data_IF_173624835732
#
_entry.id   IF_173624835732
#
_cell.length_a   1.000
_cell.length_b   1.000
_cell.length_c   1.000
_cell.angle_alpha   90.00
_cell.angle_beta   90.00
_cell.angle_gamma   90.00
#
_symmetry.space_group_name_H-M   'P 1'
#
loop_
_entity.id
_entity.type
_entity.pdbx_description
1 polymer ?
#
# COMPACT_ATOMS: atom_id res chain seq x y z
N UNK A 1 16.06 -12.05 7.76
CA UNK A 1 15.36 -12.32 6.42
C UNK A 1 14.06 -12.70 6.65
N UNK A 2 12.85 -12.23 6.14
CA UNK A 2 11.87 -12.87 6.61
C UNK A 2 11.16 -14.06 5.48
N UNK A 3 10.73 -15.27 5.90
CA UNK A 3 10.69 -16.09 5.11
C UNK A 3 9.03 -16.53 4.98
N UNK A 4 8.32 -16.71 4.12
CA UNK A 4 7.01 -16.84 3.63
C UNK A 4 6.19 -18.86 3.61
N UNK A 5 5.81 -19.12 4.18
CA UNK A 5 5.44 -20.87 4.57
C UNK A 5 3.82 -21.24 5.02
N UNK A 6 3.47 -22.16 4.57
CA UNK A 6 1.98 -22.41 5.07
C UNK A 6 2.40 -22.47 6.85
N UNK A 7 1.09 -22.76 7.06
CA UNK A 7 1.03 -22.40 8.53
C UNK A 7 1.61 -24.00 9.53
N UNK A 8 1.51 -25.02 9.05
CA UNK A 8 2.06 -26.33 8.45
C UNK A 8 3.68 -26.34 8.98
N UNK A 9 4.14 -25.77 7.77
CA UNK A 9 5.56 -25.92 7.59
C UNK A 9 5.92 -24.60 8.45
N UNK A 10 5.59 -23.63 8.70
CA UNK A 10 6.13 -23.23 10.04
C UNK A 10 6.21 -23.80 11.08
N UNK A 11 4.96 -24.41 11.36
CA UNK A 11 5.14 -25.35 12.35
C UNK A 11 6.43 -26.40 12.59
N UNK A 12 6.41 -27.10 11.47
CA UNK A 12 7.77 -27.89 11.42
C UNK A 12 9.06 -27.34 11.62
N UNK A 13 8.85 -26.00 10.72
CA UNK A 13 10.14 -25.42 10.91
C UNK A 13 10.26 -24.66 12.03
N UNK A 14 9.87 -24.37 13.34
CA UNK A 14 9.67 -24.38 14.57
C UNK A 14 10.56 -24.94 15.08
N UNK A 15 9.88 -26.40 14.90
CA UNK A 15 10.71 -27.09 15.85
C UNK A 15 12.32 -27.55 15.58
N UNK A 16 12.56 -27.30 13.87
CA UNK A 16 14.23 -27.68 13.90
C UNK A 16 14.56 -26.30 14.24
N UNK A 17 14.21 -25.28 14.60
CA UNK A 17 14.53 -23.92 14.65
C UNK A 17 15.56 -23.21 14.04
N UNK A 18 16.14 -23.65 12.42
CA UNK A 18 16.56 -23.33 11.40
C UNK A 18 15.92 -23.53 10.18
N UNK A 19 16.37 -22.46 9.26
CA UNK A 19 15.50 -22.39 7.67
C UNK A 19 16.69 -22.92 6.79
N UNK A 20 18.01 -23.10 7.57
CA UNK A 20 18.58 -23.59 6.99
C UNK A 20 19.22 -25.16 6.97
N UNK A 21 17.92 -26.00 6.50
CA UNK A 21 17.62 -27.30 6.59
C UNK A 21 17.25 -27.67 5.59
N UNK A 22 17.59 -29.01 5.18
CA UNK A 22 16.11 -29.95 4.34
C UNK A 22 15.46 -30.61 4.63
N UNK A 23 14.11 -30.02 5.05
CA UNK A 23 13.00 -30.76 5.45
C UNK A 23 12.61 -31.53 5.07
N UNK A 24 12.88 -32.03 4.01
CA UNK A 24 12.33 -33.72 3.10
C UNK A 24 13.29 -34.68 3.12
N UNK A 25 14.69 -34.18 3.99
CA UNK A 25 15.42 -35.45 4.11
C UNK A 25 16.32 -35.80 5.40
N UNK A 26 16.28 -34.16 5.58
CA UNK A 26 16.92 -34.36 6.96
C UNK A 26 16.04 -34.75 8.82
N UNK A 27 16.43 -35.40 9.84
CA UNK A 27 16.05 -35.78 10.83
C UNK A 27 15.28 -34.12 11.33
N UNK A 28 14.35 -33.88 11.61
CA UNK A 28 14.00 -32.93 12.49
C UNK A 28 13.81 -33.16 14.27
N UNK A 29 14.30 -33.72 14.71
CA UNK A 29 14.99 -33.95 15.49
C UNK A 29 15.13 -35.17 16.05
N UNK A 30 15.07 -35.33 17.55
CA UNK A 30 15.06 -36.78 17.98
C UNK A 30 13.66 -37.50 19.13
N UNK A 31 13.70 -38.75 19.18
CA UNK A 31 12.68 -38.88 19.35
C UNK A 31 13.00 -39.57 21.12
N UNK A 32 12.08 -40.36 22.17
CA UNK A 32 12.19 -40.38 23.42
C UNK A 32 13.25 -41.72 23.54
N UNK A 33 13.61 -42.73 22.14
CA UNK A 33 14.68 -43.23 22.33
C UNK A 33 15.64 -43.20 21.78
N UNK A 34 16.26 -41.59 21.16
CA UNK A 34 17.28 -41.41 20.63
C UNK A 34 16.83 -41.86 18.85
N UNK A 35 15.64 -41.83 18.68
CA UNK A 35 15.68 -42.58 16.78
C UNK A 35 15.56 -41.02 16.28
N UNK A 36 15.79 -41.59 15.08
CA UNK A 36 15.34 -40.02 14.33
C UNK A 36 14.15 -39.73 13.06
N UNK A 37 13.42 -38.80 14.30
CA UNK A 37 11.77 -38.06 13.56
C UNK A 37 12.28 -36.90 12.34
N UNK A 38 11.43 -37.70 11.21
CA UNK A 38 11.63 -37.03 10.09
C UNK A 38 10.05 -36.21 9.78
N UNK A 39 9.95 -35.15 9.57
CA UNK A 39 8.65 -34.84 8.72
C UNK A 39 7.37 -35.60 8.27
N UNK A 40 7.72 -36.74 7.86
CA UNK A 40 6.94 -37.95 7.76
C UNK A 40 6.28 -38.06 8.51
N UNK A 41 7.09 -38.44 10.23
CA UNK A 41 6.38 -39.22 11.46
C UNK A 41 5.45 -38.53 11.73
N UNK A 42 5.49 -36.53 11.63
CA UNK A 42 4.57 -35.96 12.40
C UNK A 42 3.34 -35.25 11.67
N UNK A 43 3.77 -35.38 10.35
CA UNK A 43 2.94 -35.18 9.02
C UNK A 43 1.38 -36.05 9.46
N UNK A 44 0.32 -35.09 9.66
CA UNK A 44 -1.09 -35.68 9.70
C UNK A 44 -1.31 -36.72 8.47
N UNK A 45 -2.29 -37.85 8.15
CA UNK A 45 -2.96 -38.18 7.29
C UNK A 45 -4.05 -37.40 6.77
N UNK A 46 -4.43 -37.62 5.88
CA UNK A 46 -5.63 -36.75 5.28
C UNK A 46 -6.98 -37.34 6.28
N UNK A 47 -7.24 -38.82 6.53
CA UNK A 47 -7.82 -39.37 7.31
C UNK A 47 -7.75 -38.26 8.31
N UNK A 48 -7.23 -37.84 9.56
CA UNK A 48 -6.86 -37.55 10.60
C UNK A 48 -7.40 -35.97 10.58
N UNK A 49 -6.56 -35.47 9.62
CA UNK A 49 -7.29 -34.15 9.54
C UNK A 49 -8.72 -34.33 8.25
N UNK A 50 -9.34 -35.01 8.26
CA UNK A 50 -11.07 -35.05 8.04
C UNK A 50 -11.36 -35.21 9.41
N UNK A 51 -10.72 -36.23 10.42
CA UNK A 51 -11.72 -36.35 11.44
C UNK A 51 -11.50 -35.13 12.39
N UNK A 52 -10.51 -34.05 12.53
CA UNK A 52 -10.36 -33.10 13.22
C UNK A 52 -11.15 -32.17 12.64
N UNK A 53 -11.57 -32.12 11.70
CA UNK A 53 -12.39 -30.74 10.35
C UNK A 53 -13.61 -31.03 11.15
N UNK A 54 -14.14 -32.49 11.11
CA UNK A 54 -15.37 -33.02 11.02
C UNK A 54 -16.08 -32.51 12.26
N UNK A 55 -14.85 -33.31 13.12
CA UNK A 55 -15.23 -33.53 14.78
C UNK A 55 -15.23 -31.60 15.81
N UNK A 56 -14.84 -30.25 14.67
CA UNK A 56 -14.89 -29.46 15.29
C UNK A 56 -15.67 -28.27 14.65
N UNK A 57 -15.44 -28.30 12.93
CA UNK A 57 -16.29 -27.55 12.11
C UNK A 57 -17.90 -27.97 12.56
N UNK A 58 -18.82 -27.31 12.90
CA UNK A 58 -19.61 -27.57 13.04
C UNK A 58 -21.03 -26.94 12.33
N UNK A 59 -22.07 -26.81 12.14
CA UNK A 59 -22.96 -25.95 12.23
C UNK A 59 -23.34 -25.24 12.81
N UNK A 60 -23.01 -25.13 14.26
CA UNK A 60 -23.74 -24.37 15.72
C UNK A 60 -22.08 -23.61 15.44
N UNK A 61 -21.26 -23.47 15.35
CA UNK A 61 -20.44 -22.81 15.17
C UNK A 61 -20.17 -21.66 14.34
N UNK A 62 -20.60 -22.02 12.79
CA UNK A 62 -21.24 -21.02 12.12
C UNK A 62 -22.66 -20.25 12.51
N UNK A 63 -23.91 -21.07 13.14
CA UNK A 63 -24.64 -20.25 13.68
C UNK A 63 -24.06 -19.44 14.55
N UNK A 64 -22.83 -19.64 15.03
CA UNK A 64 -22.64 -18.41 16.52
C UNK A 64 -21.91 -17.27 16.04
N UNK A 65 -20.77 -17.92 15.10
CA UNK A 65 -20.16 -17.01 14.48
C UNK A 65 -21.16 -15.51 13.33
N UNK A 66 -21.98 -16.18 13.04
CA UNK A 66 -22.96 -15.29 12.03
C UNK A 66 -24.10 -14.62 12.49
N UNK A 67 -24.26 -15.11 14.13
CA UNK A 67 -25.59 -14.67 15.11
C UNK A 67 -25.16 -12.97 15.17
N UNK A 68 -24.61 -12.31 15.21
CA UNK A 68 -24.29 -11.21 15.63
C UNK A 68 -23.55 -9.88 14.81
N UNK A 69 -23.72 -10.95 13.38
CA UNK A 69 -22.70 -10.41 12.20
C UNK A 69 -23.26 -8.58 11.98
N UNK A 70 -24.46 -8.10 12.26
CA UNK A 70 -24.63 -7.13 11.95
C UNK A 70 -24.67 -5.98 12.85
N UNK A 71 -24.32 -6.45 14.20
CA UNK A 71 -24.04 -5.91 15.43
C UNK A 71 -23.07 -5.11 15.43
N UNK A 72 -21.94 -6.15 15.26
CA UNK A 72 -20.36 -5.78 15.13
C UNK A 72 -20.42 -5.95 17.14
N UNK A 73 -19.25 -5.45 17.37
CA UNK A 73 -18.51 -4.88 18.73
C UNK A 73 -18.76 -3.33 19.24
N UNK A 74 -18.55 -3.20 20.73
CA UNK A 74 -19.23 -2.25 21.70
C UNK A 74 -18.37 -0.98 20.74
N UNK A 75 -17.31 -1.05 19.95
CA UNK A 75 -16.54 -0.22 19.51
C UNK A 75 -17.73 0.31 18.31
N UNK A 76 -17.88 -0.59 17.14
CA UNK A 76 -18.91 -0.32 16.36
C UNK A 76 -20.18 0.43 16.82
N UNK A 77 -20.57 0.01 17.64
CA UNK A 77 -22.13 0.25 18.48
C UNK A 77 -22.11 1.51 19.28
N UNK A 78 -21.10 1.81 19.61
CA UNK A 78 -20.52 3.31 20.31
C UNK A 78 -20.43 4.25 18.95
N UNK A 79 -20.08 4.22 17.64
CA UNK A 79 -20.22 5.10 16.66
C UNK A 79 -21.51 6.04 16.90
N UNK A 80 -21.24 7.07 17.22
CA UNK A 80 -22.54 8.41 17.22
C UNK A 80 -22.72 8.35 15.45
N UNK A 81 -23.98 7.72 15.09
CA UNK A 81 -24.20 7.95 13.61
C UNK A 81 -25.22 9.09 13.78
N UNK A 82 -25.22 10.36 12.80
CA UNK A 82 -26.15 11.05 12.16
C UNK A 82 -26.79 10.39 11.43
N UNK A 83 -28.27 10.46 11.12
CA UNK A 83 -28.92 9.83 10.08
C UNK A 83 -29.01 11.33 9.19
N UNK A 84 -28.54 11.27 8.01
CA UNK A 84 -28.14 12.56 6.94
C UNK A 84 -28.68 11.88 5.42
N UNK A 85 -29.08 12.45 4.81
CA UNK A 85 -29.44 12.26 3.13
C UNK A 85 -27.55 12.57 2.61
N UNK A 86 -27.12 12.98 3.61
CA UNK A 86 -25.68 13.76 2.88
C UNK A 86 -24.73 13.29 3.65
N UNK A 87 -23.31 13.10 3.11
CA UNK A 87 -22.29 12.78 4.56
C UNK A 87 -21.99 14.17 5.00
N UNK A 88 -21.37 14.54 5.60
CA UNK A 88 -21.43 15.81 6.65
C UNK A 88 -20.18 15.96 6.80
N UNK A 89 -19.36 16.88 6.05
CA UNK A 89 -17.70 17.09 5.03
C UNK A 89 -17.35 17.62 6.33
N UNK A 90 -16.09 17.01 7.13
CA UNK A 90 -15.38 17.81 8.16
C UNK A 90 -13.64 18.37 7.10
N UNK A 91 -14.26 19.62 7.05
CA UNK A 91 -12.68 20.55 6.31
C UNK A 91 -11.48 20.63 7.39
N UNK A 92 -11.51 20.19 8.72
CA UNK A 92 -10.44 19.85 9.68
C UNK A 92 -9.87 18.14 9.56
N UNK A 93 -10.65 17.83 9.02
CA UNK A 93 -10.24 15.84 9.07
C UNK A 93 -8.58 15.84 7.40
N UNK A 94 -7.88 15.19 8.69
CA UNK A 94 -6.19 14.76 7.99
C UNK A 94 -7.33 13.20 7.28
N UNK A 95 -8.05 12.49 7.61
CA UNK A 95 -8.31 11.30 7.02
C UNK A 95 -9.29 11.27 5.58
N UNK A 96 -10.28 12.12 5.56
CA UNK A 96 -11.36 12.29 4.53
C UNK A 96 -11.38 13.27 4.16
N UNK A 97 -11.30 13.76 2.93
CA UNK A 97 -11.68 14.81 2.27
C UNK A 97 -12.15 14.78 0.89
N UNK A 98 -13.31 15.70 0.66
CA UNK A 98 -13.99 16.12 -0.39
C UNK A 98 -12.97 15.35 -1.43
N UNK A 99 -13.35 14.86 -2.62
CA UNK A 99 -13.00 14.43 -3.87
C UNK A 99 -12.88 15.43 -4.86
N UNK A 100 -11.45 15.89 -5.41
CA UNK A 100 -10.84 17.58 -5.88
C UNK A 100 -11.82 16.87 -7.79
N UNK A 101 -11.94 15.78 -8.10
CA UNK A 101 -12.72 14.74 -9.62
C UNK A 101 -13.66 15.43 -9.85
N UNK A 102 -14.94 16.21 -8.88
CA UNK A 102 -15.78 16.52 -9.31
C UNK A 102 -16.45 18.03 -8.76
N UNK A 103 -14.88 19.06 -9.22
CA UNK A 103 -15.26 20.58 -8.74
C UNK A 103 -15.34 21.15 -10.52
N UNK A 104 -15.02 20.08 -11.12
CA UNK A 104 -15.02 20.47 -12.71
C UNK A 104 -15.24 19.34 -13.31
N UNK A 105 -16.90 19.48 -13.13
CA UNK A 105 -17.52 18.48 -14.17
C UNK A 105 -18.31 19.53 -14.90
N UNK A 106 -17.62 20.44 -15.61
CA UNK A 106 -17.86 21.05 -16.81
C UNK A 106 -17.73 20.25 -18.34
N UNK A 107 -19.35 20.13 -18.98
CA UNK A 107 -19.60 19.48 -19.89
C UNK A 107 -18.64 19.60 -21.10
N UNK A 108 -17.44 19.97 -21.34
CA UNK A 108 -16.65 20.11 -22.14
C UNK A 108 -16.13 18.43 -22.26
N UNK A 109 -16.20 17.99 -22.99
CA UNK A 109 -16.24 16.82 -23.86
C UNK A 109 -14.47 17.47 -23.95
N UNK A 110 -13.74 16.71 -23.01
CA UNK A 110 -12.31 17.37 -23.70
C UNK A 110 -11.50 16.85 -24.50
N UNK A 111 -11.44 17.31 -26.05
CA UNK A 111 -10.81 16.80 -27.04
C UNK A 111 -9.66 16.73 -26.94
N UNK A 112 -8.99 15.21 -27.21
CA UNK A 112 -7.75 15.39 -27.16
C UNK A 112 -6.80 16.67 -27.74
N UNK A 113 -5.73 17.45 -27.09
CA UNK A 113 -5.41 18.23 -27.19
C UNK A 113 -3.87 18.24 -27.88
N UNK A 114 -3.59 18.62 -28.33
CA UNK A 114 -1.87 18.44 -29.17
C UNK A 114 -0.77 19.07 -27.75
N UNK A 115 -0.26 18.02 -27.28
CA UNK A 115 0.58 18.04 -25.72
C UNK A 115 1.72 19.06 -26.43
N UNK A 116 2.30 20.11 -26.09
CA UNK A 116 3.86 20.86 -26.75
C UNK A 116 4.10 21.47 -25.36
N UNK A 117 5.34 21.47 -25.46
CA UNK A 117 5.75 22.60 -24.14
C UNK A 117 5.80 22.16 -23.20
N UNK A 118 6.29 20.46 -23.05
CA UNK A 118 6.18 20.27 -22.05
C UNK A 118 7.62 19.64 -21.41
N UNK A 119 7.75 19.76 -19.73
CA UNK A 119 8.50 19.47 -19.01
C UNK A 119 8.74 17.86 -18.82
N UNK A 120 10.28 17.21 -18.80
CA UNK A 120 10.09 16.19 -18.27
C UNK A 120 9.72 16.08 -16.80
N UNK A 121 8.71 15.90 -15.98
CA UNK A 121 8.73 15.62 -14.89
C UNK A 121 9.43 14.01 -14.32
N UNK A 122 9.46 12.83 -14.86
CA UNK A 122 10.25 11.64 -14.67
C UNK A 122 10.53 11.48 -16.04
N UNK A 123 11.63 10.59 -16.21
CA UNK A 123 12.14 9.27 -16.68
C UNK A 123 12.64 8.37 -16.34
N UNK A 124 11.73 6.92 -16.47
CA UNK A 124 11.76 5.98 -15.70
C UNK A 124 11.76 4.87 -17.09
N UNK A 125 12.54 3.73 -16.16
CA UNK A 125 12.94 2.55 -16.54
C UNK A 125 11.64 1.67 -16.95
N UNK A 126 12.05 0.04 -17.31
CA UNK A 126 10.95 -0.78 -17.05
C UNK A 126 10.53 -0.95 -15.91
N UNK A 127 9.11 -1.84 -16.05
CA UNK A 127 8.42 -2.20 -15.03
C UNK A 127 8.07 -1.78 -13.70
N UNK A 128 7.86 -0.27 -14.05
CA UNK A 128 7.40 0.27 -12.57
C UNK A 128 6.12 0.17 -12.70
N UNK A 129 5.97 -0.36 -11.40
CA UNK A 129 4.23 -0.72 -11.69
C UNK A 129 3.73 0.11 -10.63
N UNK A 130 2.44 -0.06 -10.26
CA UNK A 130 0.94 0.66 -9.35
C UNK A 130 1.84 0.68 -7.99
N UNK A 131 2.31 -0.05 -7.61
CA UNK A 131 3.21 -0.08 -5.96
C UNK A 131 4.06 1.34 -6.53
N UNK A 132 4.65 1.59 -7.18
CA UNK A 132 5.89 2.38 -7.17
C UNK A 132 4.87 3.89 -7.73
N UNK A 133 4.24 3.62 -8.44
CA UNK A 133 3.02 4.96 -9.01
C UNK A 133 2.35 5.84 -7.31
N UNK A 134 1.41 4.18 -7.15
CA UNK A 134 0.39 4.47 -5.81
C UNK A 134 1.17 4.44 -4.35
N UNK A 135 1.02 5.35 -3.56
CA UNK A 135 1.69 5.97 -2.03
C UNK A 135 1.26 4.75 -1.21
N UNK A 136 2.30 3.92 -0.77
CA UNK A 136 1.81 2.93 0.79
C UNK A 136 3.06 2.77 1.60
N UNK A 137 3.03 2.29 3.13
CA UNK A 137 3.42 2.28 3.97
C UNK A 137 3.20 3.53 4.48
N UNK A 138 4.14 3.69 5.60
CA UNK A 138 4.76 5.18 6.28
C UNK A 138 5.41 6.14 5.67
N UNK A 139 5.42 7.41 5.81
CA UNK A 139 6.41 7.95 5.41
C UNK A 139 6.93 9.30 7.01
N UNK A 140 7.84 9.96 6.32
CA UNK A 140 8.31 10.93 7.56
C UNK A 140 8.34 12.32 7.51
N UNK A 141 8.08 12.74 9.12
CA UNK A 141 8.10 14.07 8.55
C UNK A 141 8.44 15.27 7.71
N UNK A 142 9.56 14.86 7.57
CA UNK A 142 10.23 15.54 6.36
C UNK A 142 10.22 15.54 5.02
N UNK A 143 8.56 14.49 4.97
CA UNK A 143 8.25 14.44 3.25
C UNK A 143 7.23 15.38 2.98
N UNK A 144 6.60 15.39 1.73
CA UNK A 144 5.51 16.32 1.49
C UNK A 144 4.20 16.06 2.20
N UNK A 145 4.17 14.81 2.60
CA UNK A 145 3.35 14.55 3.16
C UNK A 145 3.26 14.95 4.42
N UNK A 146 4.21 14.49 5.33
CA UNK A 146 4.47 15.10 6.82
C UNK A 146 4.35 16.46 6.72
N UNK A 147 5.43 17.03 5.74
CA UNK A 147 5.31 18.12 6.20
C UNK A 147 3.55 18.94 6.08
N UNK A 148 2.87 18.60 5.73
CA UNK A 148 1.12 18.81 5.01
C UNK A 148 0.30 18.26 6.60
N UNK A 149 0.74 17.12 7.52
CA UNK A 149 0.21 16.61 8.20
C UNK A 149 0.57 17.35 9.55
N UNK A 150 2.09 17.46 9.78
CA UNK A 150 2.24 18.64 10.59
C UNK A 150 2.15 19.93 11.04
N UNK A 151 1.58 20.60 9.37
CA UNK A 151 0.79 21.99 9.32
C UNK A 151 -0.78 22.27 9.74
N UNK A 152 -1.19 20.82 9.59
CA UNK A 152 -2.60 20.80 10.27
C UNK A 152 -2.66 20.24 11.58
N UNK A 153 -1.74 20.62 12.47
CA UNK A 153 -1.14 20.00 13.49
C UNK A 153 -1.65 18.47 14.23
N UNK A 154 -1.09 17.62 13.27
CA UNK A 154 -1.08 16.11 13.44
C UNK A 154 0.59 15.69 14.06
N UNK A 155 0.75 15.23 14.79
CA UNK A 155 1.51 14.28 15.49
C UNK A 155 1.98 13.42 14.62
N UNK A 156 3.45 13.16 14.74
CA UNK A 156 4.24 12.00 14.40
C UNK A 156 3.72 11.05 14.43
N UNK A 157 3.34 11.05 15.96
CA UNK A 157 2.77 9.49 16.35
C UNK A 157 1.74 9.12 15.46
N UNK A 158 0.80 9.83 15.17
CA UNK A 158 -0.59 9.62 14.77
C UNK A 158 -0.13 9.89 12.94
N UNK A 159 0.95 10.33 12.46
CA UNK A 159 0.86 10.04 10.93
C UNK A 159 0.30 8.37 10.71
N UNK A 160 0.39 7.26 10.66
CA UNK A 160 0.14 6.22 10.28
C UNK A 160 0.73 6.07 8.96
N UNK A 161 -0.33 5.49 8.04
CA UNK A 161 0.86 5.10 6.58
C UNK A 161 -0.42 6.00 5.67
N UNK A 162 0.20 5.47 4.30
CA UNK A 162 -0.46 6.24 3.13
C UNK A 162 -2.07 5.82 3.22
N UNK A 163 -1.90 4.41 3.38
CA UNK A 163 -3.11 3.36 3.24
C UNK A 163 -4.06 3.95 3.94
N UNK A 164 -4.17 4.07 5.35
CA UNK A 164 -4.87 4.86 6.26
C UNK A 164 -5.45 5.75 6.12
N UNK A 165 -4.78 6.83 5.22
CA UNK A 165 -5.48 7.85 4.52
C UNK A 165 -5.50 8.18 3.23
N UNK A 166 -5.51 6.99 2.80
CA UNK A 166 -6.23 7.16 1.39
C UNK A 166 -7.74 8.00 1.01
N UNK A 167 -8.02 8.22 1.60
CA UNK A 167 -9.64 8.84 1.75
C UNK A 167 -9.16 10.29 1.69
N UNK A 168 -8.12 10.85 2.18
CA UNK A 168 -7.67 12.48 1.83
C UNK A 168 -6.71 12.25 0.50
N UNK A 169 -7.15 13.06 -0.78
CA UNK A 169 -6.43 12.90 -1.62
C UNK A 169 -5.41 13.66 -1.99
N UNK A 170 -4.90 15.03 -0.39
CA UNK A 170 -3.97 15.97 -0.71
C UNK A 170 -2.27 15.18 0.15
N UNK A 171 -3.07 14.02 0.81
CA UNK A 171 -1.86 13.14 1.50
C UNK A 171 -1.33 12.25 0.46
N UNK A 172 -1.83 11.68 -0.38
CA UNK A 172 -2.07 11.07 -1.52
C UNK A 172 -1.38 11.42 -2.77
N UNK A 173 -1.67 12.55 -3.09
CA UNK A 173 -0.66 13.29 -4.00
C UNK A 173 0.77 13.92 -3.84
N UNK A 174 0.84 14.10 -2.59
CA UNK A 174 2.30 14.04 -2.11
C UNK A 174 2.87 13.03 -2.27
N UNK A 175 2.57 11.96 -1.97
CA UNK A 175 3.21 10.70 -2.14
C UNK A 175 2.84 10.08 -3.40
N UNK A 176 2.66 10.79 -4.76
CA UNK A 176 2.55 9.77 -5.83
C UNK A 176 3.75 9.88 -6.15
N UNK A 177 4.55 8.83 -6.39
CA UNK A 177 5.82 8.88 -7.16
C UNK A 177 6.59 8.53 -5.56
N UNK A 178 5.68 9.05 -4.60
CA UNK A 178 7.75 8.59 -3.04
C UNK A 178 8.09 7.43 -2.96
N UNK A 179 7.61 6.55 -3.50
CA UNK A 179 8.59 5.26 -3.20
C UNK A 179 9.64 5.15 -3.26
N UNK A 180 10.64 4.62 -2.42
CA UNK A 180 11.93 4.65 -2.20
C UNK A 180 12.90 4.09 -2.65
N UNK A 181 11.98 3.34 -3.44
CA UNK A 181 12.61 2.06 -5.29
C UNK A 181 13.28 2.69 -6.38
N UNK A 182 12.21 3.87 -6.30
CA UNK A 182 12.01 4.42 -8.03
C UNK A 182 13.82 5.27 -8.30
N UNK A 183 13.79 4.99 -9.44
CA UNK A 183 15.25 5.35 -9.86
C UNK A 183 15.28 6.45 -11.72
N UNK A 184 14.68 7.88 -10.95
CA UNK A 184 14.46 8.64 -11.99
C UNK A 184 15.99 9.22 -12.44
N UNK A 185 15.83 9.16 -13.83
CA UNK A 185 17.13 9.11 -14.54
C UNK A 185 17.45 10.80 -15.01
N UNK A 186 16.53 11.39 -14.27
CA UNK A 186 17.31 13.32 -14.52
C UNK A 186 18.06 13.32 -13.27
N UNK A 187 18.04 12.18 -12.24
CA UNK A 187 18.59 12.03 -10.29
C UNK A 187 19.12 11.11 -10.57
N UNK A 188 20.48 10.43 -11.56
CA UNK A 188 20.68 8.89 -11.50
C UNK A 188 20.92 8.84 -10.11
N UNK A 189 21.84 9.87 -9.31
CA UNK A 189 22.73 9.53 -7.85
C UNK A 189 21.67 9.18 -6.96
N UNK A 190 20.41 9.72 -6.77
CA UNK A 190 19.40 9.22 -5.95
C UNK A 190 18.01 8.84 -6.29
N UNK A 191 18.04 7.56 -5.35
CA UNK A 191 16.92 6.46 -5.27
C UNK A 191 15.71 7.35 -4.55
N UNK A 192 14.61 6.78 -4.61
CA UNK A 192 13.83 7.64 -4.12
C UNK A 192 12.31 8.42 -4.94
N UNK A 193 11.45 8.80 -4.30
CA UNK A 193 10.44 10.25 -4.68
C UNK A 193 11.02 11.55 -5.39
N UNK A 194 12.50 11.59 -6.09
CA UNK A 194 12.53 12.97 -6.22
C UNK A 194 12.90 12.83 -8.20
N UNK A 195 13.30 14.63 -8.13
CA UNK A 195 13.09 14.36 -9.60
C UNK A 195 14.36 15.83 -9.63
N UNK A 196 14.63 16.38 -10.68
CA UNK A 196 15.41 17.80 -11.25
C UNK A 196 14.16 18.79 -11.73
N UNK A 197 13.98 20.15 -10.66
CA UNK A 197 13.29 20.92 -11.32
C UNK A 197 14.31 21.95 -12.87
N UNK A 198 14.10 21.26 -14.25
CA UNK A 198 14.89 21.81 -15.17
C UNK A 198 15.39 23.42 -15.08
N UNK A 199 14.17 23.85 -15.08
CA UNK A 199 14.48 25.49 -15.40
C UNK A 199 15.37 26.31 -14.17
N UNK A 200 15.45 25.73 -12.97
CA UNK A 200 16.24 25.87 -12.20
C UNK A 200 17.29 25.11 -11.84
N UNK A 201 17.36 23.57 -12.07
CA UNK A 201 18.24 22.62 -12.20
C UNK A 201 18.36 22.14 -10.71
N UNK A 202 17.19 22.38 -9.74
CA UNK A 202 17.61 22.16 -8.24
C UNK A 202 16.65 20.69 -8.16
N UNK A 203 17.46 19.74 -7.07
CA UNK A 203 16.84 18.52 -7.29
C UNK A 203 16.44 18.75 -5.84
N UNK A 204 14.96 18.54 -5.88
CA UNK A 204 13.63 18.21 -5.18
C UNK A 204 13.11 16.72 -4.96
N UNK A 205 11.65 17.22 -4.24
CA UNK A 205 10.44 16.23 -4.46
C UNK A 205 9.83 16.18 -5.82
N UNK A 206 9.23 14.46 -5.91
CA UNK A 206 8.45 14.50 -7.14
C UNK A 206 7.32 15.72 -6.84
N UNK A 207 6.82 15.70 -6.07
CA UNK A 207 5.86 16.69 -5.75
C UNK A 207 5.74 18.18 -5.73
N UNK A 208 7.15 18.49 -4.74
CA UNK A 208 7.40 20.00 -5.06
C UNK A 208 7.74 20.35 -6.50
N UNK A 209 8.46 19.75 -7.20
CA UNK A 209 8.70 19.72 -8.19
C UNK A 209 7.51 20.12 -9.30
N UNK A 210 6.27 19.21 -9.18
CA UNK A 210 5.56 19.03 -10.01
C UNK A 210 4.34 20.61 -9.91
N UNK A 211 4.54 21.05 -8.48
CA UNK A 211 3.57 22.39 -8.08
C UNK A 211 4.28 23.41 -8.87
N UNK A 212 5.48 22.86 -8.90
CA UNK A 212 6.58 24.30 -9.25
C UNK A 212 5.93 24.58 -10.53
N UNK A 213 6.41 23.25 -11.27
CA UNK A 213 5.86 23.40 -12.84
C UNK A 213 4.36 24.07 -13.35
N UNK A 214 3.39 23.33 -12.47
CA UNK A 214 1.99 24.29 -12.32
C UNK A 214 2.00 25.89 -11.68
N UNK A 215 2.95 25.79 -10.96
CA UNK A 215 2.67 27.10 -10.80
C UNK A 215 3.17 28.04 -11.64
N UNK A 216 3.80 27.85 -12.68
CA UNK A 216 4.74 28.15 -13.90
C UNK A 216 3.70 28.20 -14.80
N UNK A 217 2.79 27.97 -15.14
CA UNK A 217 1.87 27.09 -16.52
C UNK A 217 2.35 26.60 -17.32
N UNK A 218 3.72 25.06 -16.42
CA UNK A 218 3.98 24.18 -17.70
C UNK A 218 3.55 23.22 -17.09
N UNK A 219 3.16 22.51 -18.72
CA UNK A 219 3.15 20.93 -19.13
C UNK A 219 4.16 20.27 -18.44
N UNK A 220 3.40 18.99 -18.13
CA UNK A 220 4.12 17.63 -18.25
C UNK A 220 4.32 16.75 -18.38
N UNK A 221 4.91 15.67 -18.12
CA UNK A 221 5.21 14.49 -19.33
C UNK A 221 6.25 13.80 -18.23
N UNK A 222 5.62 12.38 -18.35
CA UNK A 222 6.30 11.47 -17.52
C UNK A 222 6.95 10.62 -19.02
N UNK A 223 8.23 9.52 -19.22
CA UNK A 223 8.97 9.30 -19.27
C UNK A 223 8.91 7.79 -19.28
N UNK A 224 8.31 6.55 -19.43
CA UNK A 224 8.40 5.00 -18.91
C UNK A 224 8.87 3.94 -19.67
N UNK A 225 9.58 3.10 -19.32
CA UNK A 225 9.73 1.75 -20.07
C UNK A 225 8.69 1.16 -20.50
N UNK A 226 8.80 -0.47 -20.72
CA UNK A 226 7.92 -1.95 -20.87
C UNK A 226 7.34 -1.43 -19.73
N UNK A 227 5.81 -2.18 -19.69
CA UNK A 227 5.18 -2.90 -18.39
C UNK A 227 5.22 -1.72 -17.40
N UNK A 228 4.75 0.14 -17.55
CA UNK A 228 4.28 0.98 -16.11
C UNK A 228 3.28 0.63 -16.33
N UNK A 229 2.67 0.59 -15.08
CA UNK A 229 1.57 0.67 -14.22
C UNK A 229 0.92 -0.46 -14.30
N UNK A 230 1.97 -1.74 -14.54
CA UNK A 230 1.56 -3.31 -13.93
C UNK A 230 1.00 -3.80 -13.11
N UNK A 231 0.62 -3.98 -12.56
CA UNK A 231 0.43 -4.69 -10.71
C UNK A 231 -1.11 -4.90 -10.55
N UNK A 232 -0.95 -4.26 -8.98
CA UNK A 232 -2.28 -4.20 -8.35
C UNK A 232 -3.22 -2.86 -9.19
N UNK A 233 -4.32 -3.51 -8.60
CA UNK A 233 -5.39 -2.17 -9.35
C UNK A 233 -5.13 -0.77 -8.18
N UNK A 234 -5.04 -0.19 -8.76
CA UNK A 234 -4.64 0.81 -7.20
C UNK A 234 -5.56 2.44 -8.45
N UNK A 235 -6.31 2.36 -8.13
CA UNK A 235 -6.99 3.74 -9.55
C UNK A 235 -6.21 4.82 -8.73
N UNK A 236 -5.44 5.50 -7.47
CA UNK A 236 -5.06 6.44 -7.48
C UNK A 236 -3.46 6.19 -8.14
N UNK A 237 -2.94 5.30 -9.10
CA UNK A 237 -1.66 5.06 -10.16
C UNK A 237 -1.89 6.06 -11.00
N UNK A 238 -3.42 5.97 -11.04
CA UNK A 238 -3.83 6.92 -12.71
C UNK A 238 -4.19 8.54 -12.03
N UNK A 239 -5.13 8.05 -10.79
CA UNK A 239 -5.39 9.73 -10.40
C UNK A 239 -4.10 10.27 -9.95
N UNK A 240 -3.16 10.30 -9.34
CA UNK A 240 -2.25 10.69 -8.86
C UNK A 240 -0.96 11.45 -10.16
N UNK A 241 -1.39 10.51 -11.06
CA UNK A 241 -0.55 11.34 -11.94
C UNK A 241 -1.01 11.61 -13.10
N UNK A 242 -2.31 11.98 -13.42
CA UNK A 242 -3.13 12.73 -13.68
C UNK A 242 -2.77 14.28 -13.17
#
# INVERSE_FOLDING_TARGET
MNFLASPMLVIAYSLVGTMDFDITKDPIGKGHNEEDIFLKDIWPSINEINEVVSANITKEMFTQSYRNLFQGDSNWQDIDTKQSEYFDWEESSTYIQPSPFFESLDNNNSKLSKISDAYPLLVLGDSVTTDHISPAGSFKETTPAGKFLVSRGTDIIDFNSYGSRRGNYQIMQRGTFANIRIQNKLVPNITGGFTKHIPTETEMSIYDASQKYISDGNNLIIFAGKNYGCGSSRDWAAKGTK
#
